data_IF_382737755859
#
_entry.id   IF_382737755859
#
_cell.length_a   1.000
_cell.length_b   1.000
_cell.length_c   1.000
_cell.angle_alpha   90.00
_cell.angle_beta   90.00
_cell.angle_gamma   90.00
#
_symmetry.space_group_name_H-M   'P 1'
#
loop_
_entity.id
_entity.type
_entity.pdbx_description
1 polymer ?
#
# COMPACT_ATOMS: atom_id res chain seq x y z
N UNK A 1 5.95 -11.14 -20.08
CA UNK A 1 5.70 -10.34 -19.02
C UNK A 1 4.77 -10.68 -17.78
N UNK A 2 5.22 -10.59 -16.30
CA UNK A 2 4.66 -10.95 -15.53
C UNK A 2 4.07 -10.15 -14.29
N UNK A 3 4.53 -8.94 -14.45
CA UNK A 3 3.38 -8.12 -14.13
C UNK A 3 2.09 -7.59 -15.10
N UNK A 4 0.83 -7.85 -14.29
CA UNK A 4 -0.55 -7.12 -14.80
C UNK A 4 -0.64 -5.52 -15.01
N UNK A 5 -0.80 -5.05 -16.16
CA UNK A 5 -0.98 -3.87 -16.43
C UNK A 5 -2.33 -3.38 -15.74
N UNK A 6 -2.55 -1.98 -15.51
CA UNK A 6 -3.92 -1.92 -14.76
C UNK A 6 -4.84 -0.99 -15.89
N UNK A 7 -5.92 -1.96 -15.84
CA UNK A 7 -7.13 -1.44 -16.91
C UNK A 7 -6.90 -0.12 -16.69
N UNK A 8 -6.91 0.31 -16.27
CA UNK A 8 -6.89 2.01 -16.34
C UNK A 8 -5.90 2.59 -17.37
N UNK A 9 -4.95 1.85 -17.84
CA UNK A 9 -3.97 2.07 -19.50
C UNK A 9 -4.76 1.45 -20.06
N UNK A 10 -5.43 0.27 -20.07
CA UNK A 10 -5.83 -0.34 -21.47
C UNK A 10 -7.43 -0.37 -21.64
N UNK A 11 -8.09 -0.24 -20.16
CA UNK A 11 -9.56 -0.68 -20.01
C UNK A 11 -9.60 -1.77 -20.32
N UNK A 12 -8.60 -2.60 -20.02
CA UNK A 12 -8.78 -4.35 -19.72
C UNK A 12 -7.69 -4.61 -19.01
N UNK A 13 -7.96 -5.64 -17.60
CA UNK A 13 -6.95 -5.72 -16.54
C UNK A 13 -5.90 -6.91 -17.54
N UNK A 14 -4.95 -6.28 -17.17
CA UNK A 14 -4.16 -7.71 -16.87
C UNK A 14 -3.32 -7.35 -18.56
N UNK A 15 -3.96 -6.36 -19.36
CA UNK A 15 -3.61 -6.40 -20.92
C UNK A 15 -2.05 -5.42 -21.28
N UNK A 16 -1.21 -5.53 -21.82
CA UNK A 16 -0.28 -4.52 -22.03
C UNK A 16 -1.08 -3.71 -22.59
N UNK A 17 -0.34 -2.30 -22.75
CA UNK A 17 -0.65 -1.18 -23.81
C UNK A 17 -0.11 -1.89 -25.66
N UNK A 18 -1.20 -1.01 -26.50
CA UNK A 18 -0.77 -1.62 -27.96
C UNK A 18 0.58 -0.70 -27.88
N UNK A 19 1.04 -1.56 -28.96
CA UNK A 19 2.39 -0.87 -29.93
C UNK A 19 3.47 -0.86 -28.98
N UNK A 20 4.40 0.05 -29.50
CA UNK A 20 5.63 0.65 -28.98
C UNK A 20 5.68 1.48 -27.89
N UNK A 21 4.48 2.10 -27.01
CA UNK A 21 4.87 2.80 -26.05
C UNK A 21 4.71 2.21 -24.88
N UNK A 22 5.23 2.08 -24.17
CA UNK A 22 5.67 2.04 -22.61
C UNK A 22 5.71 2.83 -21.71
N UNK A 23 4.29 3.03 -21.05
CA UNK A 23 4.09 4.03 -20.00
C UNK A 23 4.59 4.16 -19.07
N UNK A 24 5.30 2.92 -18.04
CA UNK A 24 6.42 3.08 -17.22
C UNK A 24 7.66 3.56 -17.83
N UNK A 25 8.67 3.04 -18.76
CA UNK A 25 9.53 3.58 -19.07
C UNK A 25 9.14 5.03 -19.10
N UNK A 26 8.43 5.71 -19.98
CA UNK A 26 8.05 7.19 -20.17
C UNK A 26 8.32 7.98 -18.77
N UNK A 27 7.69 7.17 -17.88
CA UNK A 27 7.34 8.34 -16.81
C UNK A 27 8.44 7.91 -16.02
N UNK A 28 9.32 7.04 -16.02
CA UNK A 28 10.84 6.63 -15.43
C UNK A 28 11.97 8.32 -16.28
N UNK A 29 11.61 8.43 -17.16
CA UNK A 29 12.17 9.30 -17.81
C UNK A 29 11.86 10.48 -17.58
N UNK A 30 10.28 10.96 -17.45
CA UNK A 30 9.71 12.36 -17.20
C UNK A 30 10.28 12.25 -16.12
N UNK A 31 10.19 11.67 -15.08
CA UNK A 31 10.61 12.31 -13.38
C UNK A 31 11.70 12.03 -13.02
N UNK A 32 12.81 11.66 -13.58
CA UNK A 32 14.05 11.80 -13.52
C UNK A 32 14.57 12.77 -14.72
N UNK A 33 13.78 13.31 -15.64
CA UNK A 33 14.46 14.68 -15.90
C UNK A 33 13.91 15.70 -15.29
N UNK A 34 13.44 15.67 -14.64
CA UNK A 34 12.70 16.45 -13.37
C UNK A 34 13.46 16.48 -12.07
N UNK A 35 14.20 15.75 -11.76
CA UNK A 35 14.66 15.27 -10.39
C UNK A 35 13.69 14.78 -9.60
N UNK A 36 12.67 14.15 -10.03
CA UNK A 36 11.82 13.31 -9.13
C UNK A 36 12.30 12.01 -9.26
N UNK A 37 11.49 10.94 -8.15
CA UNK A 37 11.37 10.26 -7.94
C UNK A 37 10.55 9.36 -8.00
N UNK A 38 10.25 8.27 -9.15
CA UNK A 38 9.21 7.30 -9.35
C UNK A 38 9.33 5.72 -8.84
N UNK A 39 8.23 5.84 -7.76
CA UNK A 39 8.42 4.32 -7.50
C UNK A 39 7.05 3.73 -8.27
N UNK A 40 7.15 2.12 -8.38
CA UNK A 40 6.09 1.31 -9.23
C UNK A 40 4.97 1.31 -7.92
N UNK A 41 3.51 1.90 -7.88
CA UNK A 41 2.61 1.10 -7.10
C UNK A 41 2.39 -0.51 -7.39
N UNK A 42 1.69 -1.28 -7.09
CA UNK A 42 1.85 -2.91 -6.74
C UNK A 42 0.68 -2.94 -5.88
N UNK A 43 -0.15 -3.55 -6.27
CA UNK A 43 -1.29 -4.23 -5.51
C UNK A 43 -0.87 -5.79 -5.67
N UNK A 44 -0.15 -6.49 -4.18
CA UNK A 44 0.26 -7.88 -4.53
C UNK A 44 -0.62 -8.98 -4.54
N UNK A 45 -1.59 -8.90 -4.26
CA UNK A 45 -2.81 -10.24 -4.36
C UNK A 45 -4.34 -10.32 -5.01
N UNK A 46 -4.42 -8.81 -5.57
CA UNK A 46 -5.79 -8.50 -5.75
C UNK A 46 -5.93 -9.19 -7.64
N UNK A 47 -6.53 -9.36 -7.72
CA UNK A 47 -7.29 -9.52 -9.26
C UNK A 47 -7.58 -8.51 -9.98
N UNK A 48 -8.92 -8.88 -9.05
CA UNK A 48 -10.24 -8.05 -9.75
C UNK A 48 -10.88 -7.66 -8.45
N UNK A 49 -11.15 -6.23 -8.89
CA UNK A 49 -12.65 -6.43 -7.56
C UNK A 49 -13.33 -5.32 -7.71
N UNK A 50 -14.16 -4.77 -7.44
CA UNK A 50 -15.34 -3.97 -7.50
C UNK A 50 -16.44 -4.54 -8.54
N UNK A 51 -17.51 -3.28 -8.73
CA UNK A 51 -18.54 -3.66 -9.06
C UNK A 51 -18.63 -4.17 -10.83
N UNK A 52 -17.46 -4.45 -11.15
CA UNK A 52 -17.01 -5.28 -12.55
C UNK A 52 -16.29 -6.29 -12.17
N UNK A 53 -15.88 -6.56 -11.41
CA UNK A 53 -14.62 -7.86 -10.51
C UNK A 53 -15.34 -9.05 -11.80
N UNK A 54 -16.28 -9.64 -11.76
CA UNK A 54 -16.97 -10.76 -12.64
C UNK A 54 -16.39 -10.18 -13.90
N UNK A 55 -16.76 -9.49 -14.38
CA UNK A 55 -16.13 -9.10 -16.29
C UNK A 55 -15.15 -8.77 -16.41
N UNK A 56 -14.27 -8.34 -15.34
CA UNK A 56 -12.96 -7.78 -15.24
C UNK A 56 -12.35 -9.74 -15.12
N UNK A 57 -12.31 -9.97 -14.45
CA UNK A 57 -12.03 -11.81 -14.22
C UNK A 57 -12.14 -12.43 -15.60
N UNK A 58 -13.54 -12.56 -16.08
CA UNK A 58 -14.15 -13.59 -17.15
C UNK A 58 -12.82 -12.88 -18.73
N UNK A 59 -12.65 -11.71 -18.68
CA UNK A 59 -11.73 -10.93 -19.94
C UNK A 59 -10.72 -10.99 -19.74
N UNK A 60 -9.72 -11.55 -18.27
CA UNK A 60 -8.50 -11.93 -18.29
C UNK A 60 -7.94 -12.93 -19.87
N UNK A 61 -6.74 -12.59 -20.25
CA UNK A 61 -6.31 -13.48 -20.89
C UNK A 61 -6.09 -14.76 -20.52
N UNK A 62 -6.26 -16.24 -21.54
CA UNK A 62 -5.97 -17.40 -20.83
C UNK A 62 -4.41 -17.82 -20.25
N UNK A 63 -3.31 -17.34 -20.82
CA UNK A 63 -2.43 -16.92 -20.47
C UNK A 63 -2.06 -16.36 -19.18
N UNK A 64 -2.89 -15.59 -18.63
CA UNK A 64 -3.26 -15.23 -16.61
C UNK A 64 -2.68 -16.20 -16.00
N UNK A 65 -1.89 -15.97 -15.52
CA UNK A 65 -1.86 -17.01 -14.05
C UNK A 65 -2.99 -17.22 -13.38
N UNK A 66 -4.21 -16.06 -13.00
CA UNK A 66 -5.40 -17.17 -12.20
C UNK A 66 -6.53 -17.55 -13.57
N UNK A 67 -6.56 -17.46 -14.54
CA UNK A 67 -6.90 -18.52 -15.10
C UNK A 67 -5.73 -19.90 -15.15
N UNK A 68 -4.63 -19.70 -15.23
CA UNK A 68 -3.89 -21.28 -15.38
C UNK A 68 -4.04 -21.77 -14.34
N UNK A 69 -4.25 -21.27 -13.02
CA UNK A 69 -4.15 -21.47 -11.65
C UNK A 69 -5.33 -21.04 -11.11
N UNK A 70 -6.34 -21.94 -11.29
CA UNK A 70 -7.32 -21.26 -11.04
C UNK A 70 -7.68 -22.07 -8.98
N UNK A 71 -7.14 -22.53 -8.98
CA UNK A 71 -6.81 -23.29 -7.56
C UNK A 71 -6.12 -22.41 -6.16
N UNK A 72 -5.64 -21.03 -7.13
CA UNK A 72 -4.73 -20.22 -6.30
C UNK A 72 -5.68 -19.02 -6.25
N UNK A 73 -7.04 -18.83 -6.78
CA UNK A 73 -7.76 -17.98 -6.90
C UNK A 73 -8.45 -18.36 -5.67
N UNK A 74 -9.08 -16.97 -5.02
CA UNK A 74 -9.97 -17.11 -3.80
C UNK A 74 -10.97 -15.87 -4.12
N UNK A 75 -12.12 -16.11 -4.32
CA UNK A 75 -13.43 -15.40 -4.55
C UNK A 75 -13.81 -14.65 -3.05
N UNK A 76 -13.86 -13.53 -3.07
CA UNK A 76 -13.95 -12.64 -1.41
C UNK A 76 -14.61 -11.68 -1.95
N UNK A 77 -15.59 -11.00 -0.90
CA UNK A 77 -16.00 -9.87 -0.99
C UNK A 77 -16.84 -8.84 -2.50
N UNK A 78 -17.08 -9.86 -3.57
CA UNK A 78 -17.40 -9.58 -4.44
C UNK A 78 -16.32 -9.65 -5.77
N UNK A 79 -14.86 -9.78 -5.13
CA UNK A 79 -13.62 -9.72 -5.88
C UNK A 79 -13.09 -10.79 -5.84
N UNK A 80 -11.89 -10.80 -6.63
CA UNK A 80 -11.11 -12.27 -6.85
C UNK A 80 -9.82 -11.47 -6.71
N UNK A 81 -8.68 -12.75 -6.07
CA UNK A 81 -7.41 -12.80 -4.91
C UNK A 81 -6.35 -13.81 -5.30
N UNK A 82 -5.50 -13.70 -5.13
CA UNK A 82 -4.66 -14.73 -4.88
C UNK A 82 -4.51 -15.19 -3.78
N UNK A 83 -4.70 -16.33 -3.25
CA UNK A 83 -4.17 -16.93 -2.01
C UNK A 83 -2.67 -16.98 -1.38
N UNK A 84 -2.78 -15.84 -0.28
CA UNK A 84 -1.40 -15.69 0.54
C UNK A 84 -0.74 -16.90 0.87
N UNK A 85 -1.69 -17.88 1.11
CA UNK A 85 -1.16 -19.36 1.93
C UNK A 85 -0.72 -19.66 0.68
N UNK A 86 -0.35 -19.71 -0.62
CA UNK A 86 0.49 -20.52 -1.55
C UNK A 86 1.81 -19.92 -1.77
N UNK A 87 2.43 -20.92 -1.39
CA UNK A 87 4.08 -19.98 -1.62
C UNK A 87 4.31 -20.06 -3.23
N UNK A 88 3.58 -20.76 -4.35
CA UNK A 88 3.71 -20.14 -5.74
C UNK A 88 3.41 -18.76 -6.23
N UNK A 89 2.16 -18.46 -5.42
CA UNK A 89 1.81 -17.32 -5.48
C UNK A 89 2.54 -15.86 -4.90
N UNK A 90 3.14 -16.36 -4.01
CA UNK A 90 4.01 -15.66 -3.75
C UNK A 90 5.78 -15.44 -4.45
N UNK A 91 5.67 -16.23 -4.54
CA UNK A 91 7.09 -16.18 -5.69
C UNK A 91 6.48 -15.72 -7.12
N UNK A 92 5.13 -16.25 -7.89
CA UNK A 92 4.40 -15.25 -8.75
C UNK A 92 5.18 -13.02 -8.20
N UNK A 93 4.22 -12.64 -7.47
CA UNK A 93 4.52 -11.58 -7.06
C UNK A 93 5.93 -11.17 -6.77
N UNK A 94 6.89 -12.04 -6.40
CA UNK A 94 8.50 -11.68 -6.01
C UNK A 94 9.07 -11.73 -7.77
N UNK A 95 8.55 -12.35 -8.58
CA UNK A 95 9.26 -12.57 -9.94
C UNK A 95 8.49 -11.18 -10.41
N UNK A 96 7.38 -11.15 -10.32
CA UNK A 96 6.69 -9.96 -10.99
C UNK A 96 7.17 -8.25 -10.68
N UNK A 97 7.81 -7.99 -9.60
CA UNK A 97 8.34 -7.35 -8.68
C UNK A 97 10.08 -7.36 -9.32
N UNK A 98 10.57 -8.01 -9.02
CA UNK A 98 11.77 -8.71 -10.02
C UNK A 98 11.92 -7.65 -11.37
N UNK A 99 10.90 -8.54 -12.13
CA UNK A 99 10.61 -7.79 -13.51
C UNK A 99 10.51 -6.81 -13.44
N UNK A 100 9.81 -5.91 -12.89
CA UNK A 100 9.87 -4.23 -12.71
C UNK A 100 11.33 -3.67 -12.55
N UNK A 101 11.97 -4.20 -11.27
CA UNK A 101 13.37 -3.14 -10.63
C UNK A 101 14.12 -3.86 -11.85
N UNK A 102 14.22 -4.74 -12.34
CA UNK A 102 15.53 -5.29 -13.71
C UNK A 102 15.04 -4.55 -14.66
N UNK A 103 14.09 -4.36 -15.50
CA UNK A 103 14.21 -3.74 -16.52
C UNK A 103 13.98 -2.28 -16.55
N UNK A 104 12.62 -1.37 -14.99
CA UNK A 104 12.69 -0.46 -15.62
C UNK A 104 13.53 0.04 -14.20
N UNK A 105 14.32 1.60 -14.56
CA UNK A 105 15.21 2.40 -13.45
C UNK A 105 14.10 2.75 -12.40
N UNK A 106 12.75 2.45 -11.73
CA UNK A 106 12.34 2.79 -11.11
C UNK A 106 12.84 2.92 -9.55
N UNK A 107 12.77 4.35 -9.39
CA UNK A 107 13.54 4.42 -7.91
C UNK A 107 12.85 3.24 -5.98
N UNK A 108 11.95 2.86 -6.40
CA UNK A 108 11.04 1.81 -5.87
C UNK A 108 9.61 1.19 -6.20
N UNK A 109 9.36 0.61 -4.94
CA UNK A 109 8.33 -0.76 -5.22
C UNK A 109 7.40 0.18 -4.39
N UNK A 110 6.30 0.53 -4.24
CA UNK A 110 5.14 0.60 -3.15
C UNK A 110 4.11 -0.01 -3.15
N UNK A 111 3.85 -1.04 -1.99
CA UNK A 111 2.76 -1.96 -1.76
C UNK A 111 1.98 -0.95 -1.44
N UNK A 112 0.02 -1.23 -1.44
CA UNK A 112 -0.66 -0.42 -0.49
C UNK A 112 -1.19 -1.44 0.59
N UNK A 113 -2.46 -1.33 0.88
CA UNK A 113 -2.96 -2.01 2.15
C UNK A 113 -3.79 -2.90 1.85
N UNK A 114 -4.05 -3.23 0.23
CA UNK A 114 -4.33 -4.28 -0.10
C UNK A 114 -3.62 -5.66 0.42
N UNK A 115 -3.45 -6.11 1.40
CA UNK A 115 -3.23 -7.73 1.36
C UNK A 115 -5.03 -9.12 1.94
N UNK A 116 -5.07 -9.63 2.56
CA UNK A 116 -5.98 -10.58 2.60
C UNK A 116 -7.20 -9.38 2.77
N UNK A 117 -8.14 -8.87 1.99
CA UNK A 117 -9.15 -8.38 1.87
C UNK A 117 -10.13 -8.47 2.99
N UNK A 118 -10.59 -9.57 3.29
CA UNK A 118 -11.45 -9.98 4.32
C UNK A 118 -10.86 -11.27 5.70
N UNK A 119 -11.82 -11.12 6.96
CA UNK A 119 -11.71 -12.13 7.88
C UNK A 119 -12.40 -13.38 7.41
N UNK A 120 -13.26 -13.44 6.19
CA UNK A 120 -13.93 -14.53 5.77
C UNK A 120 -13.56 -15.26 4.64
N UNK A 121 -12.06 -14.52 4.72
CA UNK A 121 -11.12 -15.11 3.03
C UNK A 121 -11.50 -16.55 3.44
N UNK A 122 -11.53 -17.48 2.04
CA UNK A 122 -11.64 -18.92 2.19
C UNK A 122 -10.50 -19.80 1.69
N UNK A 123 -9.44 -19.75 3.06
CA UNK A 123 -7.91 -20.19 2.59
C UNK A 123 -8.00 -21.53 3.47
N UNK A 124 -9.06 -22.17 4.26
CA UNK A 124 -9.43 -23.01 5.03
C UNK A 124 -8.33 -24.17 4.79
N UNK A 125 -8.60 -24.62 3.16
CA UNK A 125 -7.92 -26.07 3.11
C UNK A 125 -6.67 -26.06 2.83
N UNK A 126 -6.27 -24.52 2.40
CA UNK A 126 -4.48 -24.37 2.22
C UNK A 126 -4.37 -24.12 3.53
N UNK A 127 -4.73 -24.01 4.29
CA UNK A 127 -3.97 -23.53 5.92
C UNK A 127 -4.10 -25.55 6.59
N UNK A 128 -5.19 -25.94 6.25
CA UNK A 128 -5.10 -27.69 6.39
C UNK A 128 -3.97 -28.24 6.10
N UNK A 129 -3.96 -27.75 4.51
CA UNK A 129 -2.98 -28.70 3.94
C UNK A 129 -0.62 -28.27 4.02
N UNK A 130 -0.58 -26.99 4.67
CA UNK A 130 0.32 -26.30 5.14
C UNK A 130 0.79 -27.37 6.13
N UNK A 131 -0.33 -28.03 6.71
CA UNK A 131 0.60 -28.42 8.39
C UNK A 131 1.26 -27.60 9.28
N UNK A 132 0.74 -26.35 9.16
CA UNK A 132 1.05 -25.37 10.16
C UNK A 132 0.46 -25.74 11.68
N UNK A 133 1.10 -25.61 12.66
CA UNK A 133 0.98 -25.51 13.92
C UNK A 133 0.40 -23.98 14.58
N UNK A 134 0.21 -23.18 13.82
CA UNK A 134 0.18 -21.51 14.21
C UNK A 134 -1.30 -21.48 13.85
N UNK A 135 -2.08 -20.96 15.23
CA UNK A 135 -3.57 -20.44 14.96
C UNK A 135 -3.69 -19.89 13.40
N UNK A 136 -4.70 -20.01 13.01
CA UNK A 136 -4.97 -19.59 11.69
C UNK A 136 -4.72 -18.03 11.29
N UNK A 137 -4.59 -17.28 12.39
CA UNK A 137 -4.40 -15.66 12.25
C UNK A 137 -3.19 -15.75 12.28
N UNK A 138 -2.91 -16.05 12.89
CA UNK A 138 -0.92 -16.32 12.87
C UNK A 138 0.02 -16.54 11.36
N UNK A 139 -0.81 -17.52 11.21
CA UNK A 139 -0.37 -18.27 10.05
C UNK A 139 -0.91 -17.45 8.59
N UNK A 140 -2.19 -16.52 8.71
CA UNK A 140 -2.14 -15.83 7.44
C UNK A 140 -1.43 -14.26 7.47
N UNK A 141 -0.87 -14.22 9.30
CA UNK A 141 0.40 -13.18 8.80
C UNK A 141 1.09 -13.69 8.80
N UNK A 142 1.53 -14.76 8.92
CA UNK A 142 2.97 -15.47 8.36
C UNK A 142 3.13 -15.20 7.05
N UNK A 143 2.08 -15.77 6.13
CA UNK A 143 2.09 -15.60 4.87
C UNK A 143 2.45 -14.33 4.31
N UNK A 144 1.68 -13.33 4.45
CA UNK A 144 1.90 -12.07 4.40
C UNK A 144 3.48 -11.35 4.74
N UNK A 145 3.98 -11.62 5.66
CA UNK A 145 5.29 -11.78 6.25
C UNK A 145 6.65 -12.30 5.37
N UNK A 146 6.02 -13.65 5.20
CA UNK A 146 6.92 -14.06 4.14
C UNK A 146 6.94 -13.80 2.62
N UNK A 147 5.89 -12.94 2.17
CA UNK A 147 6.21 -12.45 0.84
C UNK A 147 6.70 -10.75 0.83
N UNK A 148 6.87 -9.97 2.31
CA UNK A 148 7.08 -8.57 2.12
C UNK A 148 8.52 -8.99 2.36
N UNK A 149 9.43 -9.91 3.20
CA UNK A 149 10.80 -10.30 3.22
C UNK A 149 11.27 -10.69 2.08
N UNK A 150 10.75 -11.69 1.31
CA UNK A 150 10.97 -12.17 -0.10
C UNK A 150 11.11 -11.14 -1.18
N UNK A 151 10.05 -9.96 -1.52
CA UNK A 151 10.20 -8.77 -1.75
C UNK A 151 10.93 -7.90 -1.53
N UNK A 152 11.56 -7.41 -0.28
CA UNK A 152 12.35 -6.32 0.03
C UNK A 152 13.76 -7.04 -0.68
N UNK A 153 14.14 -8.31 -0.55
CA UNK A 153 15.27 -8.89 -1.11
C UNK A 153 15.42 -8.97 -2.38
N UNK A 154 14.38 -9.32 -3.36
CA UNK A 154 14.19 -9.08 -4.76
C UNK A 154 14.86 -8.05 -5.09
N UNK A 155 13.61 -6.75 -4.42
CA UNK A 155 14.51 -5.29 -4.66
C UNK A 155 15.81 -5.43 -4.45
N UNK A 156 16.36 -5.40 -3.75
CA UNK A 156 17.73 -5.15 -3.04
C UNK A 156 18.34 -5.83 -4.05
N UNK A 157 18.48 -7.01 -4.49
CA UNK A 157 19.45 -7.74 -5.24
C UNK A 157 18.81 -7.53 -7.11
N UNK A 158 17.72 -7.74 -7.44
CA UNK A 158 17.68 -7.07 -8.51
C UNK A 158 17.35 -5.71 -9.16
N UNK A 159 17.04 -4.75 -8.83
CA UNK A 159 17.02 -3.68 -8.72
C UNK A 159 18.05 -2.93 -10.23
N UNK A 160 18.02 -2.78 -11.18
CA UNK A 160 18.60 -1.72 -11.84
C UNK A 160 19.22 -0.20 -11.52
N UNK A 161 18.57 0.03 -10.73
CA UNK A 161 18.72 1.37 -9.96
C UNK A 161 19.18 1.35 -8.56
N UNK A 162 20.30 1.72 -8.11
CA UNK A 162 20.95 1.93 -7.36
C UNK A 162 20.07 2.80 -6.51
N UNK A 163 20.18 2.16 -5.00
CA UNK A 163 19.38 3.11 -3.62
C UNK A 163 17.81 2.57 -4.10
N UNK A 164 17.42 1.92 -5.24
CA UNK A 164 15.99 0.93 -5.32
C UNK A 164 15.35 1.21 -3.72
N UNK A 165 14.07 1.45 -3.89
CA UNK A 165 13.63 1.04 -2.20
C UNK A 165 12.13 0.33 -1.86
N UNK A 166 11.97 -0.31 -1.41
CA UNK A 166 10.48 -0.73 -0.82
C UNK A 166 9.93 -0.19 0.02
N UNK A 167 8.94 0.04 -0.29
CA UNK A 167 7.93 0.92 0.64
C UNK A 167 6.50 0.05 0.51
N UNK A 168 5.28 0.22 2.07
CA UNK A 168 4.12 -0.39 1.78
C UNK A 168 3.60 1.11 2.65
N UNK A 169 2.47 1.30 2.11
CA UNK A 169 1.23 2.53 2.33
C UNK A 169 0.58 1.25 3.11
N UNK A 170 0.34 1.05 4.69
CA UNK A 170 -0.56 0.46 5.19
C UNK A 170 -1.53 1.38 5.66
N UNK A 171 -3.02 0.50 6.46
CA UNK A 171 -4.06 1.15 6.62
C UNK A 171 -3.45 1.75 8.43
N UNK A 172 -4.11 3.40 8.58
CA UNK A 172 -3.09 3.92 9.05
C UNK A 172 -3.64 3.73 10.52
N UNK A 173 -4.29 2.45 11.26
CA UNK A 173 -4.41 2.07 12.56
C UNK A 173 -3.87 0.46 12.44
N UNK A 174 -2.74 0.66 12.92
CA UNK A 174 -2.39 -1.49 13.04
C UNK A 174 -2.79 -1.72 13.85
N UNK A 175 -3.10 -1.63 15.06
CA UNK A 175 -4.16 -2.45 15.91
C UNK A 175 -4.66 -0.45 17.27
N UNK A 176 -6.09 -1.21 17.54
CA UNK A 176 -6.29 -0.64 18.52
C UNK A 176 -5.78 -1.00 20.06
N UNK A 177 -5.66 -0.11 21.03
CA UNK A 177 -4.91 0.21 22.37
C UNK A 177 -6.39 -0.60 22.76
N UNK A 178 -5.86 -2.19 23.39
CA UNK A 178 -7.03 -2.92 24.07
C UNK A 178 -7.08 -2.61 25.68
N UNK A 179 -7.66 -2.84 26.22
CA UNK A 179 -7.68 -2.50 27.79
C UNK A 179 -6.55 -2.68 28.68
N UNK A 180 -6.01 -4.18 28.17
CA UNK A 180 -4.79 -4.50 28.59
C UNK A 180 -3.50 -4.41 27.62
N UNK A 181 -3.79 -4.29 26.68
CA UNK A 181 -2.52 -4.13 25.97
C UNK A 181 -2.06 -2.93 25.20
N UNK A 182 -0.79 -2.62 25.72
CA UNK A 182 -0.16 -1.19 25.61
C UNK A 182 0.69 -0.93 23.62
N UNK A 183 0.22 -2.14 23.08
CA UNK A 183 0.77 -2.20 22.01
C UNK A 183 0.17 -1.37 20.84
N UNK A 184 -1.18 -0.79 21.10
CA UNK A 184 -1.69 -0.53 19.52
C UNK A 184 -1.93 1.39 20.24
N UNK A 185 -2.19 1.87 18.93
CA UNK A 185 -2.71 3.35 18.85
C UNK A 185 -4.22 3.74 19.90
N UNK A 186 -4.49 4.63 20.35
CA UNK A 186 -5.36 5.48 20.75
C UNK A 186 -6.30 5.84 20.07
N UNK A 187 -6.88 4.45 19.35
CA UNK A 187 -8.01 4.38 18.03
C UNK A 187 -8.73 3.47 18.15
N UNK A 188 -10.15 4.21 17.66
CA UNK A 188 -11.20 2.74 17.60
C UNK A 188 -11.58 2.91 15.97
N UNK A 189 -11.42 1.56 15.53
CA UNK A 189 -11.52 1.49 14.00
C UNK A 189 -10.84 0.48 13.31
N UNK A 190 -11.20 0.47 11.99
CA UNK A 190 -10.01 -0.60 10.98
C UNK A 190 -9.19 -1.14 11.39
N UNK A 191 -8.71 -2.07 12.23
CA UNK A 191 -7.44 -2.35 12.61
C UNK A 191 -6.74 -3.42 11.29
N UNK A 192 -5.54 -2.75 10.95
CA UNK A 192 -4.75 -3.59 9.08
C UNK A 192 -4.27 -4.95 9.98
N UNK A 193 -3.68 -5.03 11.21
CA UNK A 193 -3.08 -6.10 12.11
C UNK A 193 -4.48 -7.40 12.05
N UNK A 194 -5.24 -7.26 12.52
CA UNK A 194 -6.65 -8.13 12.73
C UNK A 194 -6.89 -8.59 11.34
N UNK A 195 -7.61 -7.00 10.35
CA UNK A 195 -8.50 -7.40 9.45
C UNK A 195 -7.94 -7.90 8.13
N UNK A 196 -6.67 -7.48 7.93
CA UNK A 196 -6.04 -7.51 6.37
C UNK A 196 -4.84 -8.32 7.03
N UNK A 197 -4.43 -8.83 8.27
CA UNK A 197 -3.41 -10.17 8.61
C UNK A 197 -2.12 -9.16 8.48
N UNK A 198 -1.77 -7.83 8.08
CA UNK A 198 -0.87 -7.04 8.22
C UNK A 198 0.14 -6.37 9.24
N UNK A 199 1.09 -7.41 9.56
CA UNK A 199 1.91 -6.71 10.81
C UNK A 199 2.78 -5.86 10.24
N UNK A 200 2.84 -4.55 9.99
CA UNK A 200 3.52 -3.74 9.77
C UNK A 200 4.80 -3.18 10.95
N UNK A 201 4.41 -3.03 12.02
CA UNK A 201 5.54 -3.50 13.04
C UNK A 201 6.76 -4.83 13.14
N UNK A 202 6.01 -5.68 12.82
CA UNK A 202 7.48 -6.65 12.41
C UNK A 202 7.81 -6.56 11.60
N UNK A 203 7.17 -5.65 10.18
CA UNK A 203 8.31 -5.26 8.86
C UNK A 203 9.21 -4.53 9.34
N UNK A 204 8.73 -3.20 10.13
CA UNK A 204 9.74 -2.37 10.57
C UNK A 204 10.66 -2.36 11.80
N UNK A 205 10.07 -3.72 12.76
CA UNK A 205 11.50 -3.91 13.26
C UNK A 205 12.75 -4.99 13.37
N UNK A 206 12.27 -5.71 11.61
CA UNK A 206 12.75 -6.39 11.19
C UNK A 206 13.80 -5.85 9.89
N UNK A 207 13.60 -4.70 9.50
CA UNK A 207 14.49 -4.04 8.26
C UNK A 207 13.99 -5.03 7.20
N UNK A 208 12.28 -5.33 6.73
CA UNK A 208 11.99 -5.61 6.08
C UNK A 208 11.33 -4.64 4.71
N UNK A 209 11.09 -3.14 5.14
CA UNK A 209 10.90 -2.50 4.28
C UNK A 209 11.63 -1.24 4.40
N UNK A 210 11.72 -0.01 3.60
CA UNK A 210 12.95 0.76 3.62
C UNK A 210 12.60 1.87 3.99
N UNK A 211 10.66 2.30 4.00
CA UNK A 211 9.71 2.89 4.43
C UNK A 211 8.78 2.71 4.32
N UNK A 212 8.07 3.29 5.77
CA UNK A 212 6.56 2.79 5.78
C UNK A 212 5.73 3.70 6.07
N UNK A 213 4.34 4.20 4.90
CA UNK A 213 3.61 5.12 4.50
C UNK A 213 2.62 5.29 4.98
N UNK A 214 1.69 4.93 6.35
CA UNK A 214 0.80 4.95 6.80
C UNK A 214 -0.04 5.84 6.36
N UNK A 215 -1.31 5.34 5.97
CA UNK A 215 -2.99 6.00 5.80
C UNK A 215 -3.48 6.82 6.99
N UNK A 216 -2.95 7.61 6.81
CA UNK A 216 -3.43 8.44 8.43
C UNK A 216 -4.71 9.75 7.70
N UNK A 217 -5.72 8.89 6.99
CA UNK A 217 -6.85 9.53 6.45
C UNK A 217 -7.67 10.51 7.33
N UNK A 218 -7.05 10.35 8.82
CA UNK A 218 -8.77 11.40 9.80
C UNK A 218 -8.00 12.31 9.89
N UNK A 219 -8.78 13.70 10.28
CA UNK A 219 -8.64 15.11 10.72
C UNK A 219 -7.96 14.68 11.97
N UNK A 220 -7.29 16.53 12.38
CA UNK A 220 -6.73 16.39 13.88
C UNK A 220 -7.74 16.57 14.70
N UNK A 221 -7.92 16.03 15.79
CA UNK A 221 -8.94 15.92 16.91
C UNK A 221 -10.19 15.28 16.30
N UNK A 222 -10.02 13.95 15.79
CA UNK A 222 -11.01 13.40 14.57
C UNK A 222 -11.31 12.05 16.03
N UNK A 223 -12.37 11.79 16.52
CA UNK A 223 -12.37 11.24 17.82
C UNK A 223 -12.23 9.81 17.77
N UNK A 224 -12.28 9.31 16.76
CA UNK A 224 -12.07 7.40 16.82
C UNK A 224 -10.70 7.23 16.52
N UNK A 225 -9.80 8.33 15.34
CA UNK A 225 -8.67 8.06 15.22
C UNK A 225 -8.08 9.30 14.34
N UNK A 226 -7.87 10.28 15.45
CA UNK A 226 -6.78 11.87 15.68
C UNK A 226 -5.74 11.19 14.80
N UNK A 227 -5.37 12.20 13.86
CA UNK A 227 -4.11 11.95 13.22
C UNK A 227 -2.98 12.36 13.95
N UNK A 228 -2.69 13.33 15.29
CA UNK A 228 -2.00 13.45 15.53
C UNK A 228 -1.69 11.94 16.51
N UNK A 229 -2.36 11.74 17.13
CA UNK A 229 -2.17 10.50 18.16
C UNK A 229 -1.68 8.84 17.17
N UNK A 230 -1.82 9.15 15.68
CA UNK A 230 -1.14 8.31 15.61
C UNK A 230 -0.16 8.69 14.33
N UNK A 231 0.21 9.85 14.13
CA UNK A 231 1.39 10.44 13.68
C UNK A 231 2.40 10.27 15.01
N UNK A 232 2.22 11.01 15.69
CA UNK A 232 2.92 10.08 17.19
C UNK A 232 3.57 8.47 17.30
N UNK A 233 2.08 7.76 17.08
CA UNK A 233 2.50 6.47 17.37
C UNK A 233 3.39 5.85 16.27
N UNK A 234 3.06 6.13 15.02
CA UNK A 234 4.34 5.54 14.19
C UNK A 234 5.84 5.90 14.26
N UNK A 235 5.67 7.28 14.33
CA UNK A 235 6.65 7.70 15.29
C UNK A 235 7.93 6.81 16.01
N UNK A 236 6.90 6.40 17.32
CA UNK A 236 7.54 5.81 18.19
C UNK A 236 7.72 4.42 17.60
N UNK A 237 7.12 3.71 16.45
CA UNK A 237 6.99 2.03 15.79
C UNK A 237 8.99 2.79 15.01
N UNK A 238 9.24 3.31 14.15
CA UNK A 238 10.24 3.23 13.45
C UNK A 238 11.75 4.06 14.40
N UNK A 239 11.63 4.64 15.60
CA UNK A 239 12.57 4.76 15.99
C UNK A 239 13.00 3.97 16.74
N UNK A 240 14.52 4.15 16.42
CA UNK A 240 16.01 3.29 16.12
C UNK A 240 16.09 1.94 15.68
N UNK A 241 15.59 2.72 14.20
CA UNK A 241 15.28 1.48 13.01
C UNK A 241 16.03 2.47 11.49
N UNK A 242 15.78 1.94 10.90
CA UNK A 242 16.69 2.53 9.26
C UNK A 242 15.42 3.15 8.44
N UNK A 243 14.16 2.50 9.01
CA UNK A 243 13.01 2.51 8.28
C UNK A 243 12.47 4.04 8.63
N UNK A 244 12.30 4.78 7.41
CA UNK A 244 11.63 6.08 7.41
C UNK A 244 10.34 6.18 7.36
N UNK A 245 9.81 6.90 7.79
CA UNK A 245 8.73 7.26 8.16
C UNK A 245 7.64 8.20 7.23
N UNK A 246 7.06 8.20 6.27
CA UNK A 246 6.13 8.94 5.48
C UNK A 246 4.75 8.70 6.00
N UNK A 247 4.52 10.17 6.48
CA UNK A 247 2.92 10.28 6.51
C UNK A 247 1.95 9.94 5.03
N UNK A 248 0.91 9.24 5.23
CA UNK A 248 -0.15 9.48 4.02
C UNK A 248 -1.34 10.43 4.62
N UNK A 249 -1.54 11.77 3.30
CA UNK A 249 -2.62 12.35 3.91
C UNK A 249 -3.62 12.44 2.74
N UNK A 250 -4.90 12.71 3.22
CA UNK A 250 -6.10 12.18 2.25
C UNK A 250 -6.90 13.92 1.71
N UNK A 251 -5.77 14.00 0.70
CA UNK A 251 -5.96 15.51 -0.78
C UNK A 251 -7.55 14.84 -0.87
N UNK A 252 -7.81 13.84 -0.93
CA UNK A 252 -9.25 13.49 -1.92
C UNK A 252 -10.40 13.75 -1.14
N UNK A 253 -10.35 14.27 0.16
CA UNK A 253 -11.01 14.63 0.96
C UNK A 253 -11.62 16.05 0.98
N UNK A 254 -10.83 16.99 0.77
CA UNK A 254 -11.09 18.22 0.32
C UNK A 254 -12.40 18.65 -0.27
N UNK A 255 -13.37 19.51 0.51
CA UNK A 255 -14.10 19.94 -0.26
C UNK A 255 -15.33 18.80 -0.26
N UNK A 256 -15.39 17.87 -0.08
CA UNK A 256 -16.41 16.99 0.50
C UNK A 256 -17.20 16.85 1.63
N UNK A 257 -17.99 16.89 1.51
CA UNK A 257 -18.77 17.19 3.02
C UNK A 257 -19.39 15.92 3.76
N UNK A 258 -18.90 14.58 2.64
CA UNK A 258 -19.78 13.33 3.10
C UNK A 258 -18.37 12.88 4.38
N UNK A 259 -17.05 13.40 4.28
CA UNK A 259 -16.19 13.55 4.94
C UNK A 259 -16.45 14.38 6.63
N UNK A 260 -17.36 15.01 6.71
CA UNK A 260 -17.06 16.08 7.73
C UNK A 260 -17.05 17.36 7.40
N UNK A 261 -17.28 18.50 7.90
CA UNK A 261 -17.38 20.02 8.08
C UNK A 261 -16.04 20.18 7.76
N UNK A 262 -14.84 20.22 8.43
CA UNK A 262 -13.32 20.32 8.12
C UNK A 262 -12.72 20.14 6.72
N UNK A 263 -13.51 19.05 6.43
CA UNK A 263 -12.67 18.38 5.00
C UNK A 263 -13.96 19.23 4.27
N UNK A 264 -15.21 19.39 4.05
CA UNK A 264 -15.80 20.14 3.42
C UNK A 264 -15.38 21.66 3.32
N UNK A 265 -15.05 22.49 4.67
CA UNK A 265 -14.87 23.83 4.24
C UNK A 265 -13.74 24.15 4.57
N UNK A 266 -12.68 23.71 5.21
CA UNK A 266 -11.56 24.19 5.61
C UNK A 266 -10.49 22.73 5.20
N UNK A 267 -10.62 22.51 4.25
CA UNK A 267 -10.11 20.77 4.25
C UNK A 267 -8.42 21.37 3.84
N UNK A 268 -8.16 22.39 3.00
CA UNK A 268 -6.63 22.79 2.83
C UNK A 268 -6.35 23.18 3.75
N UNK A 269 -6.58 23.89 4.73
CA UNK A 269 -6.26 24.20 6.26
C UNK A 269 -5.78 23.03 7.03
N UNK A 270 -6.44 21.92 6.79
CA UNK A 270 -6.45 20.93 7.82
C UNK A 270 -5.05 19.72 7.04
N UNK A 271 -4.73 19.97 6.03
CA UNK A 271 -3.69 19.78 5.17
C UNK A 271 -2.36 20.29 6.02
N UNK A 272 -2.91 21.30 5.53
CA UNK A 272 -1.69 22.57 6.20
C UNK A 272 -0.92 22.28 7.50
N UNK A 273 -2.51 22.48 8.16
CA UNK A 273 -2.30 21.71 9.52
C UNK A 273 -1.33 20.57 10.20
N UNK A 274 -1.93 19.07 9.16
CA UNK A 274 -1.32 18.38 9.35
C UNK A 274 0.22 17.99 8.97
N UNK A 275 0.99 19.09 7.49
CA UNK A 275 1.92 19.05 7.41
C UNK A 275 3.11 19.89 8.16
N UNK A 276 2.53 21.11 9.38
CA UNK A 276 3.24 21.95 10.07
C UNK A 276 3.15 20.72 11.24
N UNK A 277 2.13 19.98 11.40
CA UNK A 277 2.31 19.01 12.99
C UNK A 277 3.42 17.98 12.63
N UNK A 278 3.15 17.45 11.18
CA UNK A 278 4.07 16.24 10.65
C UNK A 278 5.86 16.99 10.81
N UNK A 279 5.91 18.12 10.54
CA UNK A 279 7.08 18.93 10.59
C UNK A 279 7.51 19.05 12.40
N UNK A 280 6.79 18.76 13.20
CA UNK A 280 7.34 19.03 14.09
C UNK A 280 7.66 18.01 15.17
N UNK A 281 7.06 16.75 14.36
CA UNK A 281 7.30 15.30 15.33
C UNK A 281 8.89 14.61 14.49
N UNK A 282 9.80 13.89 15.70
CA UNK A 282 10.76 13.48 15.15
C UNK A 282 10.67 12.48 14.48
N UNK A 283 11.71 11.29 13.59
CA UNK A 283 11.52 10.78 13.05
C UNK A 283 10.56 10.37 11.81
N UNK A 284 9.92 11.94 11.94
CA UNK A 284 8.61 11.77 10.41
C UNK A 284 9.70 12.40 8.86
N UNK A 285 9.56 11.63 8.16
CA UNK A 285 10.93 11.93 7.12
C UNK A 285 10.30 12.77 5.75
N UNK A 286 9.06 12.46 6.01
CA UNK A 286 7.86 13.36 4.71
C UNK A 286 6.89 13.01 5.26
N UNK A 287 5.59 13.58 3.81
CA UNK A 287 4.11 13.31 3.82
C UNK A 287 4.13 12.70 2.52
N UNK A 288 2.95 11.94 1.95
CA UNK A 288 2.57 11.68 0.80
C UNK A 288 1.45 11.86 0.92
N UNK A 289 0.76 12.92 0.01
CA UNK A 289 -0.82 13.18 -0.91
C UNK A 289 -1.47 11.89 -1.55
N UNK A 290 -2.11 11.73 -1.19
CA UNK A 290 -3.40 10.83 -2.25
C UNK A 290 -4.30 11.64 -2.19
N UNK A 291 -4.77 11.99 -3.23
CA UNK A 291 -3.86 11.97 -4.76
C UNK A 291 -3.50 13.23 -5.38
N UNK A 292 -2.37 12.76 -6.24
CA UNK A 292 -1.88 14.02 -7.64
C UNK A 292 -3.18 14.67 -8.19
N UNK A 293 -4.08 13.95 -8.28
CA UNK A 293 -5.01 14.66 -9.11
C UNK A 293 -6.18 15.57 -8.36
N UNK A 294 -6.05 15.79 -7.13
CA UNK A 294 -7.08 16.48 -6.01
C UNK A 294 -6.12 17.78 -5.74
N UNK A 295 -4.55 17.72 -6.15
CA UNK A 295 -3.36 18.96 -5.99
C UNK A 295 -3.60 19.47 -7.14
N UNK A 296 -3.37 18.58 -8.49
CA UNK A 296 -3.42 19.54 -9.67
C UNK A 296 -4.74 19.97 -10.29
N UNK A 297 -5.45 20.11 -9.73
CA UNK A 297 -7.36 20.88 -9.56
C UNK A 297 -7.26 22.17 -8.86
N UNK A 298 -6.13 21.91 -7.44
CA UNK A 298 -6.77 23.24 -6.60
C UNK A 298 -5.54 24.04 -5.98
N UNK A 299 -5.72 25.45 -6.68
CA UNK A 299 -4.60 25.97 -6.08
C UNK A 299 -4.10 26.37 -4.52
N UNK A 300 -5.58 26.50 -4.07
CA UNK A 300 -5.23 26.78 -2.95
C UNK A 300 -3.78 25.26 -2.01
N UNK A 301 -4.55 24.11 -2.15
CA UNK A 301 -3.50 22.97 -1.76
C UNK A 301 -2.50 22.84 -2.45
N UNK A 302 -2.07 23.41 -3.42
CA UNK A 302 -0.65 23.86 -3.76
C UNK A 302 -0.10 24.60 -3.14
N UNK A 303 -0.37 25.65 -3.19
CA UNK A 303 0.12 26.73 -2.33
C UNK A 303 0.20 26.28 -0.77
N UNK A 304 -0.78 25.75 -0.10
CA UNK A 304 -0.69 25.49 0.50
C UNK A 304 0.65 24.31 0.97
N UNK A 305 0.90 23.36 0.33
CA UNK A 305 2.25 22.24 -0.20
C UNK A 305 3.54 23.30 0.16
N UNK A 306 3.16 23.82 -0.93
CA UNK A 306 4.57 24.75 -1.86
C UNK A 306 5.25 25.47 -0.60
N UNK A 307 4.80 26.26 0.23
CA UNK A 307 4.83 27.05 1.50
C UNK A 307 5.38 25.71 2.62
N UNK A 308 4.99 25.08 2.65
CA UNK A 308 5.65 24.11 3.57
C UNK A 308 6.99 22.86 3.15
N UNK A 309 6.84 22.82 1.96
CA UNK A 309 7.94 21.42 1.42
C UNK A 309 8.91 22.78 1.19
N UNK A 310 9.70 22.55 1.74
CA UNK A 310 11.21 23.72 1.27
C UNK A 310 12.24 22.85 1.20
#
# INVERSE_FOLDING_TARGET
QLFPWSRYLTGTCGTAPSDSFDPLAYWVEQAHARNLRLEAWVNPYRICAGANAQSDFDALPDSSPAKQHPDWVVSCDGGYYFNPGIAEVRQLICDGVSEIVSKYAVDGIQFDDYFYPSTQFDDAATYQASGSNLPLADWRRDNVNQLVQAVNTAVHQNAMQAGCRFGISPSGIWRNRGANAFTGSATHGFEHYSSSYADSVTWIKNGWIDYICPQIYWQIGDTAADFQTLANWWSHQVRGTDVQLVLGLAAYKIGDSQYGDVWANDGCGEIGRQLDLAAGIQDIDGCALFSYQNLRGNDTLFQTVQERWK
#
